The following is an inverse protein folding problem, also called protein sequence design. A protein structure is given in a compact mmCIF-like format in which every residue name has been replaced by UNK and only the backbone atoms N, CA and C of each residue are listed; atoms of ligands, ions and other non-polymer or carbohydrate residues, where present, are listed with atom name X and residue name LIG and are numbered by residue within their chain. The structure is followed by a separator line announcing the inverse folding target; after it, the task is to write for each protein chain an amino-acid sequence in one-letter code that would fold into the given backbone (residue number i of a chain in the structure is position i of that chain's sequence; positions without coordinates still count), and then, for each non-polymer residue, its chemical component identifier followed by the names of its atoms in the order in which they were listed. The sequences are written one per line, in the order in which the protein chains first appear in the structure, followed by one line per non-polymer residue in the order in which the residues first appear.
data_IF_573224449036
#
_entry.id   IF_573224449036
#
_cell.length_a   1.000
_cell.length_b   1.000
_cell.length_c   1.000
_cell.angle_alpha   90.00
_cell.angle_beta   90.00
_cell.angle_gamma   90.00
#
_symmetry.space_group_name_H-M   'P 1'
#
loop_
_entity.id
_entity.type
_entity.pdbx_description
1 polymer ?
#
# COMPACT_ATOMS: atom_id res chain seq x y z
N UNK A 1 5.87 24.09 -0.19
CA UNK A 1 4.71 23.06 -0.55
C UNK A 1 4.58 21.72 -0.98
N UNK A 2 5.07 20.70 -0.18
CA UNK A 2 5.33 19.28 -0.52
C UNK A 2 3.69 18.93 -0.90
N UNK A 3 3.16 18.44 -1.59
CA UNK A 3 1.98 17.76 -1.74
C UNK A 3 2.86 16.41 -1.77
N UNK A 4 2.56 15.71 -0.52
CA UNK A 4 2.79 14.44 -0.71
C UNK A 4 2.43 13.58 -1.71
N UNK A 5 2.76 12.45 -1.80
CA UNK A 5 2.26 11.84 -2.58
C UNK A 5 1.89 10.42 -2.17
N UNK A 6 0.91 9.86 -2.46
CA UNK A 6 0.83 8.39 -2.08
C UNK A 6 1.60 7.73 -2.92
N UNK A 7 1.65 6.02 -2.91
CA UNK A 7 2.63 5.68 -3.54
C UNK A 7 2.02 5.22 -4.79
N UNK A 8 1.00 4.90 -5.22
CA UNK A 8 0.61 4.98 -6.74
C UNK A 8 1.13 6.47 -7.24
N UNK A 9 0.51 7.52 -6.45
CA UNK A 9 0.98 8.78 -7.69
C UNK A 9 2.70 8.85 -7.34
N UNK A 10 3.28 8.49 -6.73
CA UNK A 10 4.92 8.43 -6.31
C UNK A 10 5.37 7.76 -7.69
N UNK A 11 4.71 6.35 -7.48
CA UNK A 11 4.95 5.70 -8.66
C UNK A 11 4.74 6.71 -10.02
N UNK A 12 3.18 6.10 -10.15
CA UNK A 12 3.73 7.66 -11.64
C UNK A 12 4.17 8.31 -12.18
N UNK A 13 4.62 9.07 -11.10
CA UNK A 13 5.64 10.33 -11.04
C UNK A 13 7.22 9.53 -11.72
N UNK A 14 7.81 8.46 -10.75
CA UNK A 14 8.65 8.18 -11.17
C UNK A 14 8.91 7.44 -12.69
N UNK A 15 7.85 6.93 -13.18
CA UNK A 15 8.01 6.52 -14.32
C UNK A 15 7.27 7.35 -15.66
N UNK A 16 7.35 8.56 -15.13
CA UNK A 16 7.16 9.82 -16.50
C UNK A 16 5.51 9.24 -16.68
N UNK A 17 4.76 9.02 -16.37
CA UNK A 17 3.28 8.45 -16.65
C UNK A 17 2.40 9.48 -17.92
N UNK A 18 2.91 10.98 -17.48
CA UNK A 18 2.12 11.47 -17.97
C UNK A 18 2.93 11.95 -19.67
N UNK A 19 4.01 11.10 -20.23
CA UNK A 19 4.71 11.74 -20.87
C UNK A 19 4.67 10.52 -21.86
N UNK A 20 4.08 9.66 -20.86
CA UNK A 20 4.27 8.13 -21.90
C UNK A 20 2.77 7.90 -22.97
N UNK A 21 3.29 7.44 -24.08
CA UNK A 21 2.51 7.57 -25.33
C UNK A 21 1.10 6.67 -24.54
N UNK A 22 -0.24 6.76 -25.01
CA UNK A 22 -1.02 6.59 -24.45
C UNK A 22 -1.44 4.74 -24.64
N UNK A 23 -0.98 4.22 -25.65
CA UNK A 23 -0.93 2.67 -25.87
C UNK A 23 0.38 2.21 -25.43
N UNK A 24 0.97 2.86 -24.71
CA UNK A 24 2.06 2.37 -23.84
C UNK A 24 2.31 2.62 -22.26
N UNK A 25 0.55 3.03 -21.73
CA UNK A 25 0.50 3.36 -20.34
C UNK A 25 -0.02 1.89 -20.19
N UNK A 26 0.93 1.57 -18.77
CA UNK A 26 0.15 0.70 -18.08
C UNK A 26 -1.30 0.76 -17.55
N UNK A 27 -1.95 -0.21 -17.29
CA UNK A 27 -3.08 0.31 -16.51
C UNK A 27 -3.24 0.54 -15.08
N UNK A 28 -3.47 1.41 -14.54
CA UNK A 28 -3.85 1.96 -13.14
C UNK A 28 -3.68 0.69 -12.20
N UNK A 29 -4.67 -0.26 -12.21
CA UNK A 29 -4.56 -1.44 -11.50
C UNK A 29 -3.25 -1.92 -11.58
N UNK A 30 -2.57 -2.56 -13.30
CA UNK A 30 -1.32 -2.52 -13.08
C UNK A 30 0.05 -1.93 -12.08
N UNK A 31 -0.36 -0.25 -12.09
CA UNK A 31 0.91 0.60 -11.61
C UNK A 31 0.67 0.93 -9.88
N UNK A 32 -0.84 0.04 -9.29
CA UNK A 32 -1.12 -0.09 -7.86
C UNK A 32 -0.54 -1.32 -7.42
N UNK A 33 -0.96 -2.38 -8.28
CA UNK A 33 -0.06 -3.39 -7.60
C UNK A 33 1.36 -3.40 -7.43
N UNK A 34 1.84 -2.89 -8.45
CA UNK A 34 3.99 -3.25 -8.24
C UNK A 34 4.02 -2.16 -7.13
N UNK A 35 3.14 -0.73 -7.48
CA UNK A 35 3.78 0.64 -6.23
C UNK A 35 3.68 -0.20 -4.52
N UNK A 36 2.22 -0.84 -4.65
CA UNK A 36 1.59 -1.48 -3.35
C UNK A 36 2.44 -3.04 -3.04
N UNK A 37 2.77 -4.13 -3.76
CA UNK A 37 3.80 -4.65 -4.14
C UNK A 37 5.12 -4.48 -3.25
N UNK A 38 5.68 -3.33 -4.18
CA UNK A 38 7.17 -3.12 -3.41
C UNK A 38 7.10 -2.26 -2.25
N UNK A 39 5.96 -1.54 -1.68
CA UNK A 39 6.05 -0.95 -0.67
C UNK A 39 5.71 -2.08 0.72
N UNK A 40 5.27 -2.74 0.42
CA UNK A 40 4.44 -4.00 1.40
C UNK A 40 6.09 -4.72 1.58
N UNK A 41 6.57 -5.33 0.33
CA UNK A 41 8.10 -6.07 0.65
C UNK A 41 9.29 -5.16 1.17
N UNK A 42 9.39 -3.55 0.99
CA UNK A 42 10.36 -2.98 1.50
C UNK A 42 9.78 -2.85 2.91
N UNK A 43 8.78 -3.33 3.93
CA UNK A 43 8.35 -3.47 5.13
C UNK A 43 8.47 -4.79 5.65
N UNK A 44 8.56 -6.01 4.78
CA UNK A 44 8.76 -6.99 5.07
C UNK A 44 9.42 -7.31 6.78
N UNK A 45 11.06 -7.13 6.45
CA UNK A 45 11.88 -7.51 7.48
C UNK A 45 11.52 -6.49 8.88
N UNK A 46 10.87 -5.42 8.75
CA UNK A 46 10.72 -4.39 9.74
C UNK A 46 9.13 -5.02 10.03
N UNK A 47 8.33 -5.64 9.57
CA UNK A 47 6.97 -6.22 9.67
C UNK A 47 7.04 -7.86 10.41
N UNK A 48 8.64 -8.47 10.47
CA UNK A 48 8.76 -9.56 10.79
C UNK A 48 8.39 -10.88 10.07
N UNK A 49 7.52 -10.35 8.76
CA UNK A 49 6.73 -11.52 7.88
C UNK A 49 7.61 -11.44 6.87
N UNK A 50 6.98 -12.64 5.48
CA UNK A 50 7.59 -12.37 4.13
C UNK A 50 6.20 -12.89 3.69
N UNK A 51 5.96 -12.42 2.37
CA UNK A 51 4.74 -11.90 1.96
C UNK A 51 4.88 -13.26 1.04
N UNK A 52 4.18 -13.99 0.52
CA UNK A 52 3.85 -15.17 -0.65
C UNK A 52 3.60 -13.85 -1.91
N UNK A 53 4.62 -14.20 -2.95
CA UNK A 53 4.41 -13.75 -4.13
C UNK A 53 3.10 -13.85 -5.24
N UNK A 54 3.39 -15.48 -5.03
CA UNK A 54 1.76 -15.57 -6.02
C UNK A 54 0.71 -15.57 -5.33
N UNK A 55 0.49 -15.31 -4.03
CA UNK A 55 -0.79 -15.49 -2.99
C UNK A 55 -0.94 -13.72 -3.10
N UNK A 56 -0.39 -12.95 -3.21
CA UNK A 56 -0.20 -11.63 -2.86
C UNK A 56 -1.07 -10.51 -4.42
N UNK A 57 -2.04 -10.29 -3.80
CA UNK A 57 -3.39 -9.58 -4.18
C UNK A 57 -3.28 -7.90 -3.29
N UNK A 58 -3.18 -7.26 -4.63
CA UNK A 58 -3.12 -5.63 -4.22
C UNK A 58 -4.02 -5.02 -4.98
N UNK A 59 -5.22 -4.66 -4.44
CA UNK A 59 -6.69 -3.90 -5.24
C UNK A 59 -6.70 -2.94 -3.82
N UNK A 60 -8.36 -2.26 -3.93
CA UNK A 60 -9.26 -1.35 -3.50
C UNK A 60 -8.19 0.01 -3.54
N UNK A 61 -7.46 0.16 -5.30
CA UNK A 61 -6.99 1.06 -4.93
C UNK A 61 -8.29 3.07 -4.88
N UNK A 62 -8.46 3.62 -4.19
CA UNK A 62 -9.42 4.72 -3.95
C UNK A 62 -8.86 6.21 -3.25
N UNK A 63 -9.63 6.68 -4.09
CA UNK A 63 -9.06 8.21 -3.39
C UNK A 63 -10.77 8.75 -2.91
N UNK A 64 -10.37 9.27 -1.57
CA UNK A 64 -11.26 9.98 -0.35
C UNK A 64 -10.39 11.04 -0.61
N UNK A 65 -11.71 11.97 -0.45
CA UNK A 65 -11.53 13.37 0.01
C UNK A 65 -12.68 13.78 0.82
N UNK A 66 -12.56 14.98 1.61
CA UNK A 66 -12.87 15.32 2.82
C UNK A 66 -12.91 16.40 2.90
N UNK A 67 -14.08 17.88 2.35
CA UNK A 67 -14.03 18.69 2.15
C UNK A 67 -14.46 19.70 3.61
N UNK A 68 -13.63 20.73 3.62
CA UNK A 68 -14.15 21.61 4.87
C UNK A 68 -12.95 22.36 5.60
N UNK A 69 -12.99 23.06 6.80
CA UNK A 69 -11.79 24.09 7.12
C UNK A 69 -10.25 23.75 6.71
N UNK A 70 -10.07 22.55 6.16
CA UNK A 70 -9.01 21.76 5.70
C UNK A 70 -9.32 20.41 4.95
N UNK A 71 -8.91 20.96 3.43
CA UNK A 71 -9.40 19.72 2.34
C UNK A 71 -8.53 18.45 2.85
N UNK A 72 -8.77 17.32 2.90
CA UNK A 72 -7.88 16.27 3.06
C UNK A 72 -8.57 15.19 2.03
N UNK A 73 -7.21 14.77 1.59
CA UNK A 73 -7.06 13.54 -0.21
C UNK A 73 -6.21 12.54 0.82
N UNK A 74 -7.20 10.95 0.33
CA UNK A 74 -6.56 10.22 1.47
C UNK A 74 -6.71 9.10 0.01
N UNK A 75 -5.77 8.38 -0.48
CA UNK A 75 -5.32 7.25 -1.30
C UNK A 75 -5.56 6.08 -0.35
N UNK A 76 -6.20 4.95 -0.47
CA UNK A 76 -6.22 3.55 0.07
C UNK A 76 -5.46 2.33 -0.66
N UNK A 77 -4.66 1.41 -0.47
CA UNK A 77 -4.83 -0.07 -0.89
C UNK A 77 -5.16 -0.74 0.07
N UNK A 78 -5.64 -2.11 -0.40
CA UNK A 78 -6.19 -3.30 -0.20
C UNK A 78 -5.09 -4.29 -0.07
N UNK A 79 -4.82 -4.82 0.74
CA UNK A 79 -4.02 -6.33 0.38
C UNK A 79 -4.36 -7.68 1.01
N UNK A 80 -4.13 -8.38 0.28
CA UNK A 80 -4.73 -9.71 0.65
C UNK A 80 -3.63 -11.12 -0.10
N UNK A 81 -3.54 -12.15 0.92
CA UNK A 81 -2.67 -13.31 0.88
C UNK A 81 -1.76 -13.64 1.81
N UNK A 82 -1.26 -14.40 1.34
CA UNK A 82 -0.42 -15.71 2.56
C UNK A 82 1.01 -14.55 2.73
N UNK A 83 1.65 -14.96 4.10
CA UNK A 83 2.64 -14.26 4.83
C UNK A 83 3.22 -15.48 6.09
N UNK A 84 4.38 -16.01 6.02
CA UNK A 84 5.16 -16.68 6.58
C UNK A 84 5.78 -15.23 7.65
N UNK A 85 5.35 -15.22 9.21
CA UNK A 85 5.78 -15.30 10.38
C UNK A 85 7.11 -15.38 10.47
N UNK A 86 8.59 -14.62 10.35
CA UNK A 86 9.92 -14.84 10.26
C UNK A 86 10.35 -14.40 11.92
N UNK A 87 9.99 -13.04 12.83
CA UNK A 87 9.91 -12.50 13.90
C UNK A 87 8.59 -12.40 14.88
N UNK A 88 8.26 -13.13 15.78
CA UNK A 88 7.38 -13.29 16.41
C UNK A 88 7.14 -11.78 16.94
N UNK A 89 8.01 -11.40 17.79
CA UNK A 89 7.77 -10.07 18.50
C UNK A 89 7.74 -9.01 17.40
N UNK A 90 8.45 -8.39 16.22
CA UNK A 90 7.95 -7.93 15.48
C UNK A 90 6.91 -8.48 14.70
N UNK A 91 6.15 -9.39 14.43
CA UNK A 91 4.99 -9.56 13.74
C UNK A 91 3.75 -9.26 14.74
N UNK A 92 3.91 -9.73 15.88
CA UNK A 92 3.06 -8.87 16.92
C UNK A 92 2.90 -7.56 16.89
N UNK A 93 3.66 -6.65 17.13
CA UNK A 93 4.22 -5.46 17.35
C UNK A 93 3.09 -4.59 16.12
N UNK A 94 3.13 -5.29 14.55
CA UNK A 94 2.77 -4.76 13.40
C UNK A 94 1.28 -5.09 13.54
N UNK A 95 0.95 -6.30 14.39
CA UNK A 95 -0.48 -6.61 14.17
C UNK A 95 -1.03 -5.82 15.51
N UNK A 96 -0.61 -5.72 16.48
CA UNK A 96 -1.39 -4.37 17.12
C UNK A 96 -1.15 -2.91 16.96
N UNK A 97 -0.06 -2.57 17.07
CA UNK A 97 0.06 -1.12 16.75
C UNK A 97 -0.45 -0.59 15.07
N UNK A 98 -0.63 -1.84 13.65
CA UNK A 98 -0.86 -1.21 12.56
C UNK A 98 0.27 -1.11 12.00
N UNK A 99 -0.14 -0.87 10.27
CA UNK A 99 0.83 -0.74 9.19
C UNK A 99 1.09 0.56 8.65
N UNK A 100 1.73 1.22 8.62
CA UNK A 100 2.09 2.65 7.58
C UNK A 100 1.25 3.66 8.39
N UNK A 101 1.10 4.51 6.98
CA UNK A 101 0.32 6.02 7.70
C UNK A 101 -1.49 5.96 7.94
N UNK A 102 -2.30 6.93 7.81
CA UNK A 102 -3.49 6.94 8.35
C UNK A 102 -4.59 5.73 8.90
N UNK A 103 -3.69 5.76 9.67
CA UNK A 103 -4.41 4.75 10.83
C UNK A 103 -5.41 4.97 11.75
N UNK A 104 -6.00 6.78 12.05
CA UNK A 104 -6.90 7.64 12.17
C UNK A 104 -8.16 7.33 11.19
N UNK A 105 -7.59 7.14 10.17
CA UNK A 105 -8.79 6.83 8.71
C UNK A 105 -9.28 5.35 8.16
N UNK A 106 -8.85 4.06 9.32
CA UNK A 106 -9.34 3.19 8.90
C UNK A 106 -8.32 2.38 8.27
N UNK A 107 -6.96 2.66 8.09
CA UNK A 107 -5.73 2.12 7.52
C UNK A 107 -4.87 1.41 8.66
N UNK A 108 -3.87 0.41 7.65
CA UNK A 108 -3.09 -0.53 8.58
C UNK A 108 -3.75 -1.45 9.77
N UNK A 109 -5.19 -1.58 9.44
CA UNK A 109 -5.21 -2.72 10.84
C UNK A 109 -4.98 -4.05 9.28
N UNK A 110 -4.65 -5.12 10.55
CA UNK A 110 -3.81 -6.40 9.98
C UNK A 110 -4.85 -7.62 10.29
N UNK A 111 -6.04 -8.23 9.41
CA UNK A 111 -6.00 -9.47 9.48
C UNK A 111 -5.66 -10.59 9.03
N UNK A 112 -5.41 -11.56 10.50
CA UNK A 112 -4.74 -12.18 10.12
C UNK A 112 -5.64 -13.84 10.69
N UNK A 113 -5.25 -15.29 9.95
CA UNK A 113 -5.98 -15.97 9.96
C UNK A 113 -5.02 -17.34 10.26
N UNK A 114 -4.80 -18.40 10.53
CA UNK A 114 -3.96 -19.82 10.09
C UNK A 114 -4.86 -20.30 8.56
N UNK A 115 -3.62 -20.68 8.66
CA UNK A 115 -4.16 -21.59 7.09
C UNK A 115 -3.86 -23.32 7.54
#
# INVERSE_FOLDING_TARGET
NSKRHDVVMDAKKQMGWKELPDNSRPTLAHVAYEAGACWLRDREERLGCTVANDSLRVDGYRTWRQHGRKNIELSTLDFDGDLVVNDQPRFLEALLLGVGRAKGFGCGLLLVRRL
#
